data_IF_543682692391
#
_entry.id   IF_543682692391
#
_cell.length_a   1.000
_cell.length_b   1.000
_cell.length_c   1.000
_cell.angle_alpha   90.00
_cell.angle_beta   90.00
_cell.angle_gamma   90.00
#
_symmetry.space_group_name_H-M   'P 1'
#
loop_
_entity.id
_entity.type
_entity.pdbx_description
1 polymer ?
#
# COMPACT_ATOMS: atom_id res chain seq x y z
N UNK A 1 -13.56 -10.24 -13.61
CA UNK A 1 -12.13 -10.39 -13.27
C UNK A 1 -10.84 -9.96 -13.73
N UNK A 2 -10.84 -10.92 -14.99
CA UNK A 2 -9.62 -10.75 -15.59
C UNK A 2 -9.29 -9.53 -16.50
N UNK A 3 -10.88 -8.77 -17.12
CA UNK A 3 -11.11 -7.37 -17.52
C UNK A 3 -10.60 -6.11 -16.81
N UNK A 4 -10.89 -6.13 -15.61
CA UNK A 4 -10.55 -5.13 -14.42
C UNK A 4 -9.35 -4.86 -13.91
N UNK A 5 -8.23 -6.21 -13.87
CA UNK A 5 -6.86 -6.59 -13.52
C UNK A 5 -6.15 -5.73 -15.00
N UNK A 6 -6.83 -6.27 -15.83
CA UNK A 6 -6.10 -6.05 -17.52
C UNK A 6 -5.97 -4.35 -16.99
N UNK A 7 -7.30 -3.45 -17.14
CA UNK A 7 -7.51 -2.17 -16.68
C UNK A 7 -6.55 -1.51 -15.54
N UNK A 8 -6.58 -2.31 -14.43
CA UNK A 8 -5.45 -1.62 -13.49
C UNK A 8 -4.50 -2.04 -13.79
N UNK A 9 -3.54 -2.60 -14.67
CA UNK A 9 -2.21 -2.70 -14.80
C UNK A 9 -1.94 -1.65 -15.70
N UNK A 10 -3.34 -1.71 -17.13
CA UNK A 10 -2.77 -0.68 -18.23
C UNK A 10 -2.65 1.04 -17.43
N UNK A 11 -3.41 0.84 -16.37
CA UNK A 11 -3.30 2.19 -15.79
C UNK A 11 -2.06 2.43 -15.10
N UNK A 12 -1.53 1.67 -14.85
CA UNK A 12 -0.06 1.73 -13.49
C UNK A 12 0.80 1.84 -14.59
N UNK A 13 0.54 0.91 -16.24
CA UNK A 13 1.76 1.67 -17.19
C UNK A 13 1.49 3.00 -17.93
N UNK A 14 -0.10 3.43 -18.08
CA UNK A 14 0.16 4.48 -18.61
C UNK A 14 0.55 5.87 -17.80
N UNK A 15 0.50 5.76 -16.07
CA UNK A 15 1.42 6.51 -15.85
C UNK A 15 2.83 6.67 -15.89
N UNK A 16 3.63 5.29 -15.71
CA UNK A 16 4.61 5.48 -16.03
C UNK A 16 4.96 5.89 -17.77
N UNK A 17 4.52 6.12 -18.33
CA UNK A 17 4.53 6.66 -19.68
C UNK A 17 4.90 8.26 -19.28
N UNK A 18 4.62 8.70 -18.62
CA UNK A 18 4.59 10.26 -18.19
C UNK A 18 5.77 10.74 -17.10
N UNK A 19 6.48 9.59 -16.27
CA UNK A 19 7.27 9.78 -15.22
C UNK A 19 8.77 10.11 -15.70
N UNK A 20 8.89 10.83 -16.94
CA UNK A 20 9.58 11.58 -17.66
C UNK A 20 10.06 13.09 -17.28
N UNK A 21 9.17 13.65 -16.34
CA UNK A 21 9.79 14.97 -15.83
C UNK A 21 9.88 14.57 -14.45
N UNK A 22 10.81 14.05 -13.90
CA UNK A 22 11.88 13.75 -12.93
C UNK A 22 13.33 14.20 -13.11
N UNK A 23 13.03 15.31 -13.67
CA UNK A 23 14.19 16.07 -13.87
C UNK A 23 15.06 16.77 -12.77
N UNK A 24 14.74 16.09 -12.01
CA UNK A 24 15.83 16.54 -10.64
C UNK A 24 17.49 15.51 -10.72
N UNK A 25 17.95 16.16 -10.16
CA UNK A 25 19.80 15.70 -10.37
C UNK A 25 19.90 15.00 -8.87
N UNK A 26 18.79 15.26 -7.90
CA UNK A 26 18.44 14.12 -6.26
C UNK A 26 17.97 12.91 -6.79
N UNK A 27 18.57 11.82 -6.85
CA UNK A 27 18.13 10.36 -6.69
C UNK A 27 16.67 11.04 -5.35
N UNK A 28 15.44 10.73 -5.69
CA UNK A 28 14.36 10.83 -4.90
C UNK A 28 14.80 10.05 -3.96
N UNK A 29 14.63 8.60 -4.34
CA UNK A 29 14.32 7.36 -3.40
C UNK A 29 16.02 7.08 -2.87
N UNK A 30 17.22 8.15 -2.18
CA UNK A 30 18.16 8.16 -2.06
C UNK A 30 18.34 7.57 -0.43
N UNK A 31 19.19 7.29 -0.20
CA UNK A 31 19.35 6.77 1.11
C UNK A 31 19.27 7.70 2.86
N UNK A 32 18.91 7.65 3.37
CA UNK A 32 18.63 8.72 5.01
C UNK A 32 17.38 9.47 4.78
N UNK A 33 16.52 9.03 3.44
CA UNK A 33 15.42 9.86 3.59
C UNK A 33 14.34 9.31 4.44
N UNK A 34 13.44 9.88 5.37
CA UNK A 34 12.23 9.71 5.97
C UNK A 34 11.02 9.33 4.93
N UNK A 35 10.30 8.63 5.23
CA UNK A 35 8.68 8.69 4.98
C UNK A 35 7.43 8.63 5.75
N UNK A 36 6.82 9.34 5.16
CA UNK A 36 5.72 9.47 5.53
C UNK A 36 4.07 8.83 5.09
N UNK A 37 3.50 8.94 5.45
CA UNK A 37 2.37 8.36 4.43
C UNK A 37 0.72 7.89 5.17
N UNK A 38 -0.17 8.19 4.66
CA UNK A 38 -1.55 7.79 4.48
C UNK A 38 -1.89 6.91 3.50
N UNK A 39 -2.82 5.73 3.59
CA UNK A 39 -4.09 5.47 2.34
C UNK A 39 -5.12 5.16 3.02
N UNK A 40 -5.82 5.23 2.30
CA UNK A 40 -6.96 4.89 2.33
C UNK A 40 -7.78 3.05 1.21
N UNK A 41 -8.05 2.56 2.00
CA UNK A 41 -8.27 1.32 1.22
C UNK A 41 -10.11 0.82 1.40
N UNK A 42 -10.90 1.07 0.58
CA UNK A 42 -12.44 0.53 0.97
C UNK A 42 -13.30 0.97 -0.15
N UNK A 43 -13.01 -0.25 -0.84
CA UNK A 43 -13.68 -0.89 -2.02
C UNK A 43 -13.00 -2.31 -2.14
N UNK A 44 -13.74 -3.34 -0.92
CA UNK A 44 -13.97 -4.88 -1.42
C UNK A 44 -14.83 -4.58 -2.80
N UNK A 45 -14.18 -4.57 -4.06
CA UNK A 45 -14.90 -4.93 -5.21
C UNK A 45 -15.40 -6.22 -5.30
N UNK A 46 -16.09 -6.54 -4.18
CA UNK A 46 -17.15 -7.88 -4.40
C UNK A 46 -18.05 -7.16 -4.06
N UNK A 47 -18.65 -7.35 -5.95
CA UNK A 47 -20.04 -6.87 -6.06
C UNK A 47 -20.59 -8.20 -5.38
N UNK A 48 -21.11 -8.45 -4.48
CA UNK A 48 -22.19 -8.97 -3.83
C UNK A 48 -23.25 -8.11 -3.09
N UNK A 49 -24.72 -7.87 -3.82
CA UNK A 49 -25.59 -7.64 -2.99
C UNK A 49 -25.84 -7.45 -1.78
N UNK A 50 -25.44 -6.44 -1.10
CA UNK A 50 -25.44 -6.80 0.30
C UNK A 50 -24.12 -6.09 1.02
N UNK A 51 -23.49 -5.86 0.21
CA UNK A 51 -21.83 -5.55 1.32
C UNK A 51 -21.93 -4.22 1.62
N UNK A 52 -21.77 -4.00 3.18
CA UNK A 52 -21.63 -3.02 3.79
C UNK A 52 -20.41 -2.60 3.70
N UNK A 53 -20.36 -1.11 3.62
CA UNK A 53 -19.53 -0.19 3.27
C UNK A 53 -18.07 -0.33 4.10
N UNK A 54 -17.04 -0.86 3.99
CA UNK A 54 -15.59 -0.96 4.66
C UNK A 54 -15.36 0.21 4.23
N UNK A 55 -14.26 1.11 5.37
CA UNK A 55 -13.54 2.27 5.08
C UNK A 55 -12.42 1.19 5.95
N UNK A 56 -11.28 1.29 5.44
CA UNK A 56 -9.84 0.86 5.95
C UNK A 56 -9.13 2.04 5.67
N UNK A 57 -8.68 2.77 7.11
CA UNK A 57 -7.43 3.89 7.02
C UNK A 57 -6.15 2.92 7.54
N UNK A 58 -5.14 3.80 6.51
CA UNK A 58 -3.75 3.32 7.14
C UNK A 58 -2.19 4.24 7.65
N UNK A 59 -2.06 4.46 8.26
CA UNK A 59 -0.92 5.54 8.52
C UNK A 59 0.35 4.63 7.97
N UNK A 60 1.23 4.99 7.38
CA UNK A 60 2.64 4.46 7.15
C UNK A 60 3.90 5.13 7.35
N UNK A 61 4.50 4.86 8.04
CA UNK A 61 6.33 5.62 8.04
C UNK A 61 7.22 4.63 7.66
N UNK A 62 8.02 5.28 7.13
CA UNK A 62 8.98 4.23 6.45
C UNK A 62 10.87 4.62 6.55
N UNK A 63 11.74 4.81 6.40
CA UNK A 63 13.30 5.13 6.19
C UNK A 63 13.82 4.69 5.60
N UNK A 64 14.79 4.82 4.51
CA UNK A 64 15.22 4.42 3.15
C UNK A 64 17.12 3.92 4.03
N UNK A 65 16.76 2.76 4.32
CA UNK A 65 17.85 2.04 4.86
C UNK A 65 19.51 2.30 3.79
N UNK A 66 18.55 2.00 2.58
CA UNK A 66 19.75 2.16 1.22
C UNK A 66 19.58 2.91 0.14
N UNK A 67 19.75 2.95 -1.19
CA UNK A 67 19.47 4.19 -2.18
C UNK A 67 18.31 2.53 -3.03
N UNK A 68 17.04 3.02 -3.08
CA UNK A 68 15.60 2.37 -3.53
C UNK A 68 15.35 1.43 -2.44
N UNK A 69 15.90 0.76 -1.38
CA UNK A 69 15.23 0.35 -0.21
C UNK A 69 14.90 1.26 0.97
N UNK A 70 13.76 0.70 1.57
CA UNK A 70 13.00 0.97 2.26
C UNK A 70 12.59 0.42 3.50
N UNK A 71 12.37 0.46 5.00
CA UNK A 71 11.90 -0.01 6.28
C UNK A 71 11.00 0.77 6.15
N UNK A 72 9.58 0.08 6.40
CA UNK A 72 8.65 0.83 6.13
C UNK A 72 7.75 -0.17 7.37
N UNK A 73 6.85 0.64 8.18
CA UNK A 73 6.02 0.57 9.28
C UNK A 73 4.52 0.70 9.19
N UNK A 74 3.61 0.37 9.49
CA UNK A 74 1.91 0.41 9.04
C UNK A 74 1.22 0.50 9.98
N UNK A 75 0.33 1.14 10.55
CA UNK A 75 -0.81 1.12 11.70
C UNK A 75 -1.89 1.35 10.91
N UNK A 76 -2.84 0.39 10.57
CA UNK A 76 -3.91 0.49 10.27
C UNK A 76 -5.13 0.26 11.28
N UNK A 77 -6.22 1.22 11.02
CA UNK A 77 -7.62 1.19 11.61
C UNK A 77 -8.83 0.57 10.57
N UNK A 78 -9.44 -0.02 11.15
CA UNK A 78 -10.85 -0.75 10.37
C UNK A 78 -11.67 -0.23 11.35
N UNK A 79 -12.68 0.34 10.71
CA UNK A 79 -13.81 0.49 11.19
C UNK A 79 -14.89 0.10 10.40
N UNK A 80 -15.54 -0.89 10.77
CA UNK A 80 -17.03 -1.72 10.67
C UNK A 80 -18.20 -1.15 11.30
N UNK A 81 -19.14 -1.23 10.65
CA UNK A 81 -20.65 -0.87 11.35
C UNK A 81 -20.93 -2.10 11.88
N UNK A 82 -21.05 -2.14 13.28
CA UNK A 82 -21.82 -3.68 13.85
C UNK A 82 -20.72 -4.41 14.30
N UNK A 83 -19.49 -4.26 14.28
CA UNK A 83 -18.21 -4.80 14.62
C UNK A 83 -17.51 -3.85 15.66
N UNK A 84 -16.48 -4.92 16.36
CA UNK A 84 -15.44 -3.99 17.52
C UNK A 84 -14.26 -3.25 16.37
N UNK A 85 -13.92 -2.53 16.93
CA UNK A 85 -12.27 -1.76 16.26
C UNK A 85 -11.07 -2.62 16.28
N UNK A 86 -10.58 -2.84 15.47
CA UNK A 86 -9.59 -3.20 14.79
C UNK A 86 -8.34 -2.87 14.20
N UNK A 87 -7.27 -2.83 15.24
CA UNK A 87 -6.08 -2.38 14.71
C UNK A 87 -4.98 -3.15 14.57
N UNK A 88 -4.26 -2.85 13.08
CA UNK A 88 -3.85 -3.67 12.24
C UNK A 88 -2.12 -3.03 12.33
N UNK A 89 -0.85 -3.74 13.33
CA UNK A 89 0.76 -3.29 13.06
C UNK A 89 0.89 -4.43 11.72
N UNK A 90 2.19 -3.57 11.31
CA UNK A 90 2.42 -3.92 10.13
C UNK A 90 4.54 -3.80 10.09
N UNK A 91 5.01 -3.89 9.96
CA UNK A 91 6.68 -4.26 9.02
C UNK A 91 6.96 -4.97 8.33
N UNK A 92 7.78 -3.95 6.95
CA UNK A 92 8.33 -5.33 5.91
C UNK A 92 9.22 -4.17 5.12
N UNK A 93 9.41 -4.95 4.02
CA UNK A 93 10.33 -4.16 3.37
C UNK A 93 9.50 -3.70 1.77
N UNK A 94 10.39 -2.18 1.50
CA UNK A 94 9.69 -1.89 -0.17
C UNK A 94 10.93 -1.40 -0.99
N UNK A 95 10.76 -2.11 -2.02
CA UNK A 95 12.06 -1.53 -3.41
C UNK A 95 11.62 -0.64 -4.12
N UNK A 96 11.85 0.32 -4.55
CA UNK A 96 11.41 0.90 -5.72
C UNK A 96 12.75 0.71 -6.38
N UNK A 97 11.90 0.56 -7.76
CA UNK A 97 12.20 0.42 -9.12
C UNK A 97 12.75 1.09 -9.68
N UNK A 98 14.48 1.24 -10.06
CA UNK A 98 15.02 2.63 -10.59
C UNK A 98 14.64 3.47 -11.27
N UNK A 99 14.25 4.43 -10.34
CA UNK A 99 14.14 6.02 -10.18
C UNK A 99 12.30 5.75 -10.99
N UNK A 100 11.82 5.10 -11.18
CA UNK A 100 10.28 5.06 -12.41
C UNK A 100 9.35 5.54 -11.60
N UNK A 101 9.64 5.22 -9.60
CA UNK A 101 8.47 5.47 -9.03
C UNK A 101 7.36 4.00 -8.95
N UNK A 102 8.02 3.08 -9.76
CA UNK A 102 7.22 1.73 -8.95
C UNK A 102 8.02 1.24 -8.09
N UNK A 103 7.13 0.55 -7.39
CA UNK A 103 7.87 -0.23 -5.98
C UNK A 103 7.29 -1.48 -5.86
N UNK A 104 7.43 -2.56 -4.82
CA UNK A 104 6.79 -3.39 -4.51
C UNK A 104 7.50 -3.56 -3.01
N UNK A 105 6.57 -3.91 -2.16
CA UNK A 105 6.38 -3.82 -0.76
C UNK A 105 6.09 -5.59 -0.41
N UNK A 106 6.91 -5.80 0.38
CA UNK A 106 6.48 -7.11 1.88
C UNK A 106 6.66 -6.57 2.75
N UNK A 107 4.88 -6.76 3.79
CA UNK A 107 4.56 -6.88 4.96
C UNK A 107 4.05 -8.19 5.59
N UNK A 108 4.57 -8.18 6.49
CA UNK A 108 4.10 -9.13 7.73
C UNK A 108 3.08 -8.47 9.14
N UNK A 109 1.86 -8.39 8.71
CA UNK A 109 0.90 -7.95 9.37
C UNK A 109 0.33 -8.67 10.67
N UNK A 110 0.40 -7.80 12.10
CA UNK A 110 -0.57 -8.12 12.69
C UNK A 110 -1.45 -7.92 13.55
N UNK A 111 -2.76 -8.38 13.53
CA UNK A 111 -3.83 -8.43 13.55
C UNK A 111 -4.11 -8.90 15.40
N UNK A 112 -4.59 -8.24 15.83
CA UNK A 112 -5.57 -8.53 17.03
C UNK A 112 -6.67 -8.50 17.70
N UNK A 113 -7.48 -9.61 17.60
CA UNK A 113 -8.74 -9.19 17.40
C UNK A 113 -9.04 -10.37 18.76
N UNK A 114 -10.20 -9.11 19.62
CA UNK A 114 -10.81 -10.14 20.68
C UNK A 114 -9.90 -11.95 21.45
N UNK A 115 -8.93 -11.74 21.82
CA UNK A 115 -8.04 -13.07 22.24
C UNK A 115 -7.76 -13.33 21.00
N UNK A 116 -7.42 -12.73 20.00
CA UNK A 116 -7.53 -13.68 18.95
C UNK A 116 -5.79 -13.17 18.12
N UNK A 117 -5.17 -13.79 17.95
CA UNK A 117 -4.04 -13.04 16.85
C UNK A 117 -3.73 -13.72 15.71
N UNK A 118 -4.16 -13.28 14.35
CA UNK A 118 -3.78 -13.19 13.20
C UNK A 118 -2.27 -12.75 12.86
N UNK A 119 -1.73 -13.53 11.79
CA UNK A 119 -0.59 -13.37 11.07
C UNK A 119 -1.14 -13.32 9.84
N UNK A 120 -0.80 -11.85 9.24
CA UNK A 120 -1.36 -11.25 7.40
C UNK A 120 -0.22 -11.40 6.99
N UNK A 121 0.98 -12.17 6.07
CA UNK A 121 1.76 -11.60 4.81
C UNK A 121 1.15 -10.76 3.89
N UNK A 122 1.54 -9.51 3.74
CA UNK A 122 1.26 -8.88 2.54
C UNK A 122 2.19 -8.18 1.48
N UNK A 123 2.17 -8.89 0.10
CA UNK A 123 2.53 -8.49 -0.64
C UNK A 123 1.96 -7.37 -1.58
N UNK A 124 2.32 -6.34 -2.48
CA UNK A 124 1.90 -5.44 -2.65
C UNK A 124 3.14 -4.59 -3.75
N UNK A 125 2.12 -3.91 -5.36
CA UNK A 125 3.05 -3.33 -6.35
C UNK A 125 2.05 -2.05 -6.24
N UNK A 126 2.91 -0.54 -6.51
CA UNK A 126 2.50 0.56 -6.64
C UNK A 126 3.27 1.61 -7.38
N UNK A 127 2.75 2.52 -7.36
CA UNK A 127 3.33 3.65 -8.28
C UNK A 127 3.05 4.73 -7.27
N UNK A 128 4.46 5.47 -7.03
CA UNK A 128 4.91 6.78 -6.11
C UNK A 128 4.48 7.59 -7.37
N UNK A 129 3.47 8.50 -7.46
CA UNK A 129 3.44 9.66 -8.45
C UNK A 129 3.45 10.86 -7.48
N UNK A 130 4.74 11.51 -8.11
CA UNK A 130 4.89 12.42 -7.65
C UNK A 130 3.64 13.63 -7.89
N UNK A 131 3.30 14.54 -7.35
CA UNK A 131 2.65 16.13 -7.41
C UNK A 131 3.29 17.33 -7.21
N UNK A 132 4.48 16.87 -5.92
CA UNK A 132 5.53 18.02 -6.03
C UNK A 132 7.00 17.03 -5.71
N UNK A 133 8.16 17.48 -5.32
CA UNK A 133 9.45 16.86 -5.42
C UNK A 133 9.45 16.45 -3.72
N UNK A 134 8.15 16.58 -3.14
CA UNK A 134 8.06 15.54 -1.76
C UNK A 134 7.24 14.91 -1.27
N UNK A 135 5.74 15.02 -2.22
CA UNK A 135 4.44 15.16 -2.10
C UNK A 135 4.35 13.60 -3.47
N UNK A 136 3.46 12.70 -2.76
CA UNK A 136 3.70 11.44 -3.75
C UNK A 136 1.94 11.21 -3.78
N UNK A 137 1.30 10.93 -4.71
CA UNK A 137 -0.08 9.83 -4.69
C UNK A 137 0.39 8.16 -5.25
N UNK A 138 -0.03 7.52 -4.28
CA UNK A 138 -0.10 6.29 -4.67
C UNK A 138 -0.49 5.17 -4.89
N UNK A 139 -1.44 4.58 -5.64
CA UNK A 139 -2.13 3.50 -6.25
C UNK A 139 -1.32 2.45 -5.84
N UNK A 140 -1.47 1.64 -5.06
CA UNK A 140 -1.25 -0.11 -5.01
C UNK A 140 -2.14 -0.77 -4.84
N UNK A 141 -2.07 -1.88 -5.58
CA UNK A 141 -2.15 -3.38 -5.64
C UNK A 141 -1.65 -4.39 -4.49
N UNK A 142 -2.73 -4.46 -3.81
CA UNK A 142 -2.21 -5.90 -2.63
C UNK A 142 -2.88 -6.81 -2.71
N UNK A 143 -1.93 -7.87 -2.23
CA UNK A 143 -2.48 -9.38 -2.28
C UNK A 143 -2.03 -9.72 -0.82
N UNK A 144 -3.76 -9.99 -0.02
CA UNK A 144 -3.24 -10.23 2.15
C UNK A 144 -3.50 -11.60 1.77
N UNK A 145 -2.91 -12.69 2.62
CA UNK A 145 -3.07 -13.42 3.07
C UNK A 145 -2.92 -13.84 4.49
N UNK A 146 -4.02 -14.84 4.49
CA UNK A 146 -4.40 -15.16 5.96
C UNK A 146 -4.15 -16.00 6.53
N UNK A 147 -2.85 -16.67 7.27
CA UNK A 147 -3.03 -17.67 8.20
C UNK A 147 -3.71 -18.79 8.63
N UNK A 148 -4.85 -18.18 9.00
CA UNK A 148 -6.25 -18.77 9.79
C UNK A 148 -7.38 -19.33 8.90
N UNK A 149 -7.65 -18.54 7.87
CA UNK A 149 -8.46 -19.27 7.12
C UNK A 149 -8.39 -18.41 5.38
N UNK A 150 -8.73 -19.24 4.51
CA UNK A 150 -8.38 -18.72 3.37
C UNK A 150 -9.46 -17.88 3.12
N UNK A 151 -10.96 -17.46 3.52
CA UNK A 151 -11.77 -16.75 3.40
C UNK A 151 -11.26 -15.08 3.24
N UNK A 152 -10.46 -15.06 4.19
CA UNK A 152 -9.56 -13.42 4.51
C UNK A 152 -7.99 -13.34 3.74
N UNK A 153 -8.00 -14.27 2.56
CA UNK A 153 -7.20 -13.77 1.55
C UNK A 153 -7.59 -13.33 0.71
N UNK A 154 -6.94 -12.17 -0.40
CA UNK A 154 -7.77 -11.98 -1.40
C UNK A 154 -6.99 -10.46 -1.77
N UNK A 155 -7.38 -10.10 -2.69
CA UNK A 155 -6.68 -8.71 -3.22
C UNK A 155 -7.58 -7.45 -3.10
N UNK A 156 -6.64 -6.49 -3.52
CA UNK A 156 -7.34 -4.84 -2.84
C UNK A 156 -6.73 -4.23 -3.66
N UNK A 157 -7.26 -3.46 -3.83
CA UNK A 157 -6.35 -1.60 -4.35
C UNK A 157 -6.28 -0.69 -3.59
N UNK A 158 -5.49 -0.16 -3.25
CA UNK A 158 -5.53 1.40 -2.07
C UNK A 158 -4.68 2.53 -2.94
N UNK A 159 -5.35 3.53 -2.29
CA UNK A 159 -4.67 4.71 -2.91
C UNK A 159 -4.24 5.52 -1.64
N UNK A 160 -2.82 5.83 -1.65
CA UNK A 160 -2.17 6.45 -0.24
C UNK A 160 -1.64 7.65 -1.09
N UNK A 161 -0.79 8.66 -0.13
CA UNK A 161 -0.75 9.38 -0.20
C UNK A 161 0.47 9.78 0.42
N UNK A 162 1.74 9.84 0.19
CA UNK A 162 3.60 9.79 0.78
C UNK A 162 3.95 11.45 0.66
N UNK A 163 5.03 11.21 1.57
CA UNK A 163 5.84 12.52 2.02
C UNK A 163 7.15 11.89 2.14
N UNK A 164 7.74 12.29 0.94
CA UNK A 164 9.39 12.32 1.82
C UNK A 164 10.29 13.63 1.99
N UNK A 165 10.94 13.28 3.07
CA UNK A 165 11.96 14.38 3.22
C UNK A 165 13.13 13.56 3.91
#
# INVERSE_FOLDING_TARGET
MKKLMMAAIAMLMAVSANAQYLNSSEKVFSQDKWYVGASVSGASLNYHKGSDWKLDVDAKAGYLIADDWMIVGRVGYKAQEGSSTNVLLGAGLRYYFESCGLYATALGKYAHFNHTSDFRPELSVGYAYFLTGKLTVEPELYYEHSTKSSDYSGFGLRIGFGLYF
#
